data_IF_181642459784
#
_entry.id   IF_181642459784
#
_cell.length_a   1.000
_cell.length_b   1.000
_cell.length_c   1.000
_cell.angle_alpha   90.00
_cell.angle_beta   90.00
_cell.angle_gamma   90.00
#
_symmetry.space_group_name_H-M   'P 1'
#
loop_
_entity.id
_entity.type
_entity.pdbx_description
1 polymer ?
#
# COMPACT_ATOMS: atom_id res chain seq x y z
N UNK A 1 30.75 -12.77 18.06
CA UNK A 1 30.14 -12.96 19.85
C UNK A 1 29.19 -14.40 19.38
N UNK A 2 29.34 -15.52 20.31
CA UNK A 2 28.23 -16.31 19.80
C UNK A 2 27.37 -16.13 20.60
N UNK A 3 26.04 -16.08 20.14
CA UNK A 3 24.52 -16.22 20.83
C UNK A 3 24.42 -17.35 21.84
N UNK A 4 24.21 -16.50 23.32
CA UNK A 4 23.82 -16.71 24.44
C UNK A 4 22.80 -18.08 24.09
N UNK A 5 23.60 -19.63 24.97
CA UNK A 5 22.47 -20.17 24.95
C UNK A 5 20.78 -19.99 25.93
N UNK A 6 19.61 -20.07 25.68
CA UNK A 6 18.62 -19.93 26.22
C UNK A 6 18.87 -20.62 27.55
N UNK A 7 18.22 -20.09 28.82
CA UNK A 7 18.16 -20.72 30.33
C UNK A 7 16.85 -21.99 30.08
N UNK A 8 17.26 -22.95 30.79
CA UNK A 8 15.98 -23.83 31.14
C UNK A 8 14.20 -23.40 31.16
N UNK A 9 14.20 -22.67 31.78
CA UNK A 9 13.05 -21.77 32.12
C UNK A 9 12.65 -20.80 30.80
N UNK A 10 13.43 -20.71 30.08
CA UNK A 10 12.87 -19.72 28.52
C UNK A 10 12.63 -20.28 27.60
N UNK A 11 12.86 -21.81 27.34
CA UNK A 11 12.58 -22.61 26.13
C UNK A 11 11.05 -23.20 26.81
N UNK A 12 10.00 -22.73 25.96
CA UNK A 12 9.17 -23.24 25.23
C UNK A 12 8.71 -24.55 24.87
N UNK A 13 8.69 -25.86 25.71
CA UNK A 13 8.61 -26.75 25.80
C UNK A 13 7.30 -27.34 26.06
N UNK A 14 6.02 -26.65 26.74
CA UNK A 14 5.30 -26.69 27.17
C UNK A 14 4.51 -26.77 25.91
N UNK A 15 2.85 -28.08 25.70
CA UNK A 15 2.56 -27.67 24.04
C UNK A 15 0.98 -27.50 24.90
N UNK A 16 0.02 -26.72 23.71
CA UNK A 16 -1.13 -26.01 24.11
C UNK A 16 -1.99 -26.50 22.49
N UNK A 17 -2.87 -27.55 23.19
CA UNK A 17 -3.63 -28.19 21.95
C UNK A 17 -5.23 -27.33 21.67
N UNK A 18 -5.34 -26.89 20.97
CA UNK A 18 -5.86 -26.12 20.07
C UNK A 18 -7.05 -26.80 18.76
N UNK A 19 -8.57 -27.29 18.99
CA UNK A 19 -9.26 -27.40 18.12
C UNK A 19 -9.93 -26.07 17.17
N UNK A 20 -10.15 -26.21 15.99
CA UNK A 20 -10.48 -24.58 15.32
C UNK A 20 -11.49 -25.38 14.31
N UNK A 21 -12.46 -24.61 13.92
CA UNK A 21 -13.13 -24.61 12.74
C UNK A 21 -11.66 -24.54 11.20
N UNK A 22 -12.68 -24.83 9.98
CA UNK A 22 -11.85 -23.82 8.75
C UNK A 22 -11.50 -22.46 8.70
N UNK A 23 -13.09 -21.96 9.36
CA UNK A 23 -13.14 -20.79 9.12
C UNK A 23 -12.07 -19.64 10.19
N UNK A 24 -12.50 -20.29 11.50
CA UNK A 24 -11.29 -19.32 12.54
C UNK A 24 -9.99 -19.50 12.46
N UNK A 25 -9.43 -20.92 12.23
CA UNK A 25 -8.13 -20.85 11.38
C UNK A 25 -7.75 -19.81 10.01
N UNK A 26 -8.47 -19.77 9.27
CA UNK A 26 -8.27 -19.14 7.65
C UNK A 26 -8.41 -17.80 8.37
N UNK A 27 -9.30 -17.13 9.22
CA UNK A 27 -9.40 -16.09 9.97
C UNK A 27 -8.12 -15.59 10.59
N UNK A 28 -7.58 -16.76 11.51
CA UNK A 28 -6.08 -16.31 12.14
C UNK A 28 -5.13 -16.15 11.41
N UNK A 29 -5.32 -17.19 10.20
CA UNK A 29 -4.13 -17.38 9.21
C UNK A 29 -4.07 -15.76 8.25
N UNK A 30 -5.00 -14.94 8.28
CA UNK A 30 -5.16 -13.87 7.27
C UNK A 30 -4.76 -12.80 8.10
N UNK A 31 -4.64 -12.83 9.61
CA UNK A 31 -4.48 -11.58 10.67
C UNK A 31 -3.25 -12.22 11.62
N UNK A 32 -2.72 -12.97 11.27
CA UNK A 32 -0.90 -13.30 10.92
C UNK A 32 -0.32 -13.13 10.00
N UNK A 33 -0.66 -13.11 8.67
CA UNK A 33 0.04 -12.72 7.47
C UNK A 33 -0.23 -10.95 7.66
N UNK A 34 -1.79 -10.39 7.75
CA UNK A 34 -1.44 -8.66 8.18
C UNK A 34 -0.63 -8.43 9.19
N UNK A 35 0.10 -8.87 10.21
CA UNK A 35 0.85 -8.98 10.69
C UNK A 35 2.15 -9.46 10.86
N UNK A 36 2.43 -10.09 9.57
CA UNK A 36 3.73 -10.18 9.42
C UNK A 36 4.16 -11.38 10.51
N UNK A 37 3.38 -12.17 11.04
CA UNK A 37 3.81 -12.95 12.07
C UNK A 37 3.68 -14.26 11.61
N UNK A 38 3.97 -15.44 11.86
CA UNK A 38 3.78 -16.34 12.23
C UNK A 38 2.41 -17.25 12.29
N UNK A 39 1.50 -17.97 12.15
CA UNK A 39 0.19 -18.38 12.96
C UNK A 39 0.12 -18.85 14.54
N UNK A 40 0.85 -19.48 14.64
CA UNK A 40 1.55 -19.81 16.07
C UNK A 40 1.81 -18.49 16.65
N UNK A 41 2.84 -17.63 16.46
CA UNK A 41 3.28 -16.55 17.39
C UNK A 41 2.33 -15.48 17.31
N UNK A 42 1.18 -15.41 16.21
CA UNK A 42 -0.04 -14.37 16.34
C UNK A 42 -0.60 -15.34 17.56
N UNK A 43 -1.00 -16.64 17.27
CA UNK A 43 -1.75 -16.90 18.43
C UNK A 43 -1.01 -16.46 19.63
N UNK A 44 -0.30 -16.97 19.89
CA UNK A 44 0.39 -16.31 21.07
C UNK A 44 0.10 -15.23 21.51
N UNK A 45 0.82 -14.30 20.82
CA UNK A 45 1.09 -12.80 21.23
C UNK A 45 -0.45 -12.36 21.64
N UNK A 46 -1.51 -13.21 21.20
CA UNK A 46 -3.05 -13.00 21.46
C UNK A 46 -3.39 -13.68 22.68
N UNK A 47 -3.01 -14.72 22.89
CA UNK A 47 -3.28 -15.60 23.98
C UNK A 47 -2.86 -14.54 25.58
N UNK A 48 -1.52 -14.22 25.19
CA UNK A 48 -0.83 -13.99 26.58
C UNK A 48 -1.06 -12.12 26.43
N UNK A 49 -2.30 -11.78 25.43
CA UNK A 49 -2.39 -10.27 25.86
C UNK A 49 -1.51 -9.07 25.25
N UNK A 50 -0.42 -9.91 24.29
CA UNK A 50 0.34 -8.77 23.55
C UNK A 50 0.06 -7.93 22.63
N UNK A 51 0.34 -6.67 22.09
CA UNK A 51 -0.11 -5.89 21.40
C UNK A 51 0.52 -6.62 19.94
N UNK A 52 -0.31 -7.13 18.69
CA UNK A 52 -0.48 -7.28 17.64
C UNK A 52 -0.03 -6.28 16.97
N UNK A 53 0.75 -5.39 16.46
CA UNK A 53 0.75 -4.41 15.20
C UNK A 53 0.33 -4.82 14.54
N UNK A 54 -0.77 -4.76 13.13
CA UNK A 54 -1.03 -4.59 12.19
C UNK A 54 -0.03 -4.08 11.30
N UNK A 55 0.32 -4.62 10.51
CA UNK A 55 1.74 -4.25 9.52
C UNK A 55 1.22 -3.15 8.90
N UNK A 56 1.74 -1.84 9.01
CA UNK A 56 1.57 -1.04 8.34
C UNK A 56 1.87 -1.64 6.73
N UNK A 57 0.59 -0.92 5.63
CA UNK A 57 0.63 -1.34 4.47
C UNK A 57 1.90 -0.21 4.09
N UNK A 58 3.01 -1.02 3.82
CA UNK A 58 3.79 -0.28 3.22
C UNK A 58 3.42 0.05 1.68
N UNK A 59 2.34 1.15 1.74
CA UNK A 59 1.84 1.34 0.19
C UNK A 59 2.65 2.67 -0.22
N UNK A 60 3.43 2.38 -1.39
CA UNK A 60 4.48 3.51 -1.56
C UNK A 60 3.69 4.19 -1.89
N UNK A 61 3.46 5.31 -0.95
CA UNK A 61 3.45 6.64 -1.23
C UNK A 61 3.24 7.78 -2.56
N UNK A 62 4.51 7.41 -3.12
CA UNK A 62 4.62 7.24 -4.77
C UNK A 62 3.14 7.04 -5.45
N UNK A 63 2.45 5.84 -5.43
CA UNK A 63 1.50 4.89 -5.96
C UNK A 63 0.06 5.74 -5.66
N UNK A 64 0.09 6.32 -3.93
CA UNK A 64 -1.23 6.93 -3.42
C UNK A 64 -1.31 8.37 -4.47
N UNK A 65 -0.18 9.23 -4.92
CA UNK A 65 0.25 10.83 -5.03
C UNK A 65 -0.02 10.26 -6.40
N UNK A 66 0.36 9.20 -7.05
CA UNK A 66 -0.20 9.09 -8.44
C UNK A 66 -1.63 8.86 -8.69
N UNK A 67 -2.20 7.91 -7.73
CA UNK A 67 -3.73 8.08 -7.70
C UNK A 67 -4.82 9.02 -7.56
N UNK A 68 -3.97 9.66 -6.55
CA UNK A 68 -4.99 11.23 -6.29
C UNK A 68 -4.32 11.79 -7.31
N UNK A 69 -3.80 12.17 -8.43
CA UNK A 69 -3.49 12.65 -9.64
C UNK A 69 -4.29 12.46 -10.31
N UNK A 70 -4.61 11.04 -10.86
CA UNK A 70 -5.68 10.30 -11.93
C UNK A 70 -7.02 10.76 -11.40
N UNK A 71 -7.63 10.90 -10.02
CA UNK A 71 -8.90 10.95 -9.45
C UNK A 71 -8.54 12.62 -9.54
N UNK A 72 -7.73 13.55 -9.10
CA UNK A 72 -8.15 15.02 -9.46
C UNK A 72 -8.28 15.25 -11.10
N UNK A 73 -7.77 14.69 -12.22
CA UNK A 73 -7.96 14.94 -13.33
C UNK A 73 -9.05 14.23 -13.58
N UNK A 74 -9.92 13.05 -13.51
CA UNK A 74 -11.18 12.66 -13.49
C UNK A 74 -12.16 13.82 -13.05
N UNK A 75 -12.21 14.24 -11.70
CA UNK A 75 -12.63 15.52 -10.89
C UNK A 75 -12.77 16.66 -11.86
N UNK A 76 -12.00 17.02 -12.78
CA UNK A 76 -11.30 18.09 -13.55
C UNK A 76 -12.67 18.32 -14.94
N UNK A 77 -12.51 16.39 -15.53
CA UNK A 77 -13.26 16.15 -16.89
C UNK A 77 -14.65 15.85 -16.17
N UNK A 78 -15.23 15.39 -15.16
CA UNK A 78 -16.58 15.51 -14.93
C UNK A 78 -16.86 17.10 -14.68
N UNK A 79 -16.62 18.08 -13.77
CA UNK A 79 -17.06 19.46 -13.60
C UNK A 79 -17.26 19.96 -14.77
N UNK A 80 -15.88 20.19 -15.80
CA UNK A 80 -15.86 20.57 -17.32
C UNK A 80 -17.13 20.13 -18.36
N UNK A 81 -17.36 18.78 -18.25
CA UNK A 81 -18.18 18.26 -18.75
C UNK A 81 -19.78 18.75 -18.50
N UNK A 82 -19.76 19.03 -17.05
CA UNK A 82 -21.04 20.18 -16.61
C UNK A 82 -20.95 21.59 -17.05
N UNK A 83 -19.61 22.47 -17.35
CA UNK A 83 -19.86 23.56 -17.72
C UNK A 83 -19.26 23.98 -19.29
N UNK A 84 -19.28 22.46 -20.05
CA UNK A 84 -19.52 23.14 -21.24
C UNK A 84 -18.51 23.82 -22.42
N UNK A 85 -18.85 25.03 -22.14
CA UNK A 85 -18.14 26.22 -23.24
C UNK A 85 -16.47 27.02 -22.52
N UNK A 86 -16.43 27.12 -21.32
CA UNK A 86 -15.21 27.58 -20.77
C UNK A 86 -14.36 25.97 -20.53
N UNK A 87 -14.61 24.90 -20.95
CA UNK A 87 -13.97 23.63 -20.84
C UNK A 87 -12.90 23.30 -21.94
N UNK A 88 -13.83 23.96 -22.93
CA UNK A 88 -13.54 23.75 -25.13
C UNK A 88 -12.39 24.64 -25.30
N UNK A 89 -12.15 25.90 -24.30
CA UNK A 89 -11.22 26.90 -23.88
C UNK A 89 -9.93 26.38 -23.57
N UNK A 90 -10.10 25.94 -22.30
CA UNK A 90 -8.95 25.32 -21.35
C UNK A 90 -8.40 24.31 -22.40
N UNK A 91 -8.99 22.95 -22.39
CA UNK A 91 -8.60 21.99 -23.57
C UNK A 91 -7.81 22.59 -24.51
N UNK A 92 -8.12 23.33 -25.64
CA UNK A 92 -7.08 23.82 -26.47
C UNK A 92 -6.01 24.51 -26.10
N UNK A 93 -6.13 25.08 -25.26
CA UNK A 93 -5.15 25.77 -24.45
C UNK A 93 -4.14 25.05 -23.82
N UNK A 94 -4.39 24.06 -23.22
CA UNK A 94 -3.51 22.77 -22.38
C UNK A 94 -2.67 22.23 -23.26
N UNK A 95 -3.67 21.51 -24.19
CA UNK A 95 -3.24 20.99 -25.96
C UNK A 95 -2.34 21.69 -26.46
N UNK A 96 -2.44 22.67 -26.90
CA UNK A 96 -1.28 23.89 -27.59
C UNK A 96 0.30 23.99 -26.69
N UNK A 97 0.20 24.20 -25.51
CA UNK A 97 1.32 24.56 -24.39
C UNK A 97 1.56 23.00 -24.39
N UNK A 98 0.93 21.52 -24.20
CA UNK A 98 1.60 20.57 -24.50
C UNK A 98 2.44 20.35 -25.48
N UNK A 99 1.25 20.81 -26.51
CA UNK A 99 2.57 20.67 -28.31
C UNK A 99 3.76 21.28 -27.92
N UNK A 100 3.65 22.67 -27.36
CA UNK A 100 4.60 23.63 -27.55
C UNK A 100 5.94 22.73 -26.64
N UNK A 101 5.81 22.08 -25.95
CA UNK A 101 6.32 21.63 -24.44
C UNK A 101 7.25 20.43 -25.28
N UNK A 102 6.32 19.64 -26.01
CA UNK A 102 6.90 18.34 -26.47
C UNK A 102 7.58 18.80 -27.61
N UNK A 103 7.16 20.01 -28.38
CA UNK A 103 8.39 20.39 -29.59
C UNK A 103 9.61 20.45 -28.62
N UNK A 104 9.31 21.18 -27.91
CA UNK A 104 10.64 21.97 -27.30
C UNK A 104 12.19 20.66 -26.95
N UNK A 105 11.21 19.38 -26.37
CA UNK A 105 11.61 18.43 -25.67
C UNK A 105 12.18 17.47 -27.15
N UNK A 106 11.34 17.85 -28.14
CA UNK A 106 12.15 16.56 -29.19
C UNK A 106 13.15 17.43 -29.71
N UNK A 107 13.32 18.67 -30.24
CA UNK A 107 14.23 20.19 -30.78
C UNK A 107 15.81 19.51 -30.12
N UNK A 108 15.53 19.44 -28.03
CA UNK A 108 16.62 19.71 -27.52
C UNK A 108 17.45 18.19 -27.44
N UNK A 109 16.31 16.89 -28.40
CA UNK A 109 17.30 15.62 -28.26
C UNK A 109 18.21 15.64 -29.39
N UNK A 110 18.46 16.98 -30.32
CA UNK A 110 18.70 17.06 -31.86
C UNK A 110 20.06 18.23 -31.67
N UNK A 111 20.87 17.60 -30.87
CA UNK A 111 22.18 17.82 -31.28
C UNK A 111 23.30 19.06 -30.50
N UNK A 112 24.64 18.74 -30.62
CA UNK A 112 25.51 17.81 -31.29
C UNK A 112 26.43 17.59 -30.11
#
# INVERSE_FOLDING_TARGET
MARPTKAENEKRTERYNLRLTLAEREWLASQARAAGLSEIDYVRRRILGQTVASRQMVTDPALIAELNAIGHNVNQLARATHTGRQFQQYWREIGDELRRVLARALEGVGGP
#
